data_IF_443798719653
#
_entry.id   IF_443798719653
#
_cell.length_a   1.000
_cell.length_b   1.000
_cell.length_c   1.000
_cell.angle_alpha   90.00
_cell.angle_beta   90.00
_cell.angle_gamma   90.00
#
_symmetry.space_group_name_H-M   'P 1'
#
loop_
_entity.id
_entity.type
_entity.pdbx_description
1 polymer ?
#
# COMPACT_ATOMS: atom_id res chain seq x y z
N UNK A 1 -4.22 1.32 -3.61
CA UNK A 1 -4.66 -0.31 -3.02
C UNK A 1 -2.96 -1.09 -3.05
N UNK A 2 -2.81 -2.44 -2.95
CA UNK A 2 -1.61 -3.20 -3.09
C UNK A 2 -2.37 -4.38 -4.12
N UNK A 3 -1.09 -4.07 -4.93
CA UNK A 3 -1.18 -5.08 -6.29
C UNK A 3 -0.85 -6.24 -6.21
N UNK A 4 0.63 -6.45 -5.14
CA UNK A 4 1.01 -7.60 -4.69
C UNK A 4 0.52 -7.91 -3.03
N UNK A 5 1.30 -8.78 -2.15
CA UNK A 5 1.10 -8.73 -0.83
C UNK A 5 1.91 -7.86 -0.61
N UNK A 6 1.76 -7.07 0.73
CA UNK A 6 2.49 -5.73 1.15
C UNK A 6 2.23 -5.88 2.80
N UNK A 7 3.24 -6.81 3.20
CA UNK A 7 3.30 -7.66 4.49
C UNK A 7 1.78 -8.19 5.18
N UNK A 8 0.99 -8.14 6.13
CA UNK A 8 -0.02 -9.13 6.45
C UNK A 8 -1.31 -8.67 5.42
N UNK A 9 -1.22 -7.61 4.67
CA UNK A 9 -2.40 -7.33 3.09
C UNK A 9 -2.51 -8.22 2.06
N UNK A 10 -4.18 -8.57 1.48
CA UNK A 10 -4.09 -9.41 0.43
C UNK A 10 -3.81 -8.53 -0.75
N UNK A 11 -3.42 -9.03 -1.73
CA UNK A 11 -3.55 -9.05 -3.26
C UNK A 11 -5.17 -8.02 -3.06
N UNK A 12 -5.13 -7.08 -4.17
CA UNK A 12 -6.35 -5.91 -4.63
C UNK A 12 -6.89 -5.59 -3.30
N UNK A 13 -6.94 -5.58 -2.00
CA UNK A 13 -6.86 -4.76 -0.73
C UNK A 13 -6.91 -3.00 -1.30
N UNK A 14 -7.72 -2.40 -0.58
CA UNK A 14 -7.50 -0.39 -0.17
C UNK A 14 -6.57 -1.08 0.65
N UNK A 15 -6.09 0.02 0.93
CA UNK A 15 -5.14 0.15 2.40
C UNK A 15 -4.91 2.13 2.33
N UNK A 16 -4.42 2.40 3.17
CA UNK A 16 -4.31 3.65 3.33
C UNK A 16 -3.07 3.76 4.01
N UNK A 17 -2.11 4.68 3.71
CA UNK A 17 -0.64 4.93 4.17
C UNK A 17 -0.64 6.56 4.68
N UNK A 18 -0.15 6.41 6.11
CA UNK A 18 -0.12 7.29 7.17
C UNK A 18 1.86 7.50 7.12
N UNK A 19 2.11 8.46 6.66
CA UNK A 19 3.78 8.96 6.96
C UNK A 19 3.61 9.74 8.12
N UNK A 20 4.39 9.02 8.89
CA UNK A 20 5.11 9.58 9.96
C UNK A 20 6.42 10.59 9.76
N UNK A 21 7.30 10.77 11.00
CA UNK A 21 8.50 11.32 10.88
C UNK A 21 9.59 10.26 11.22
N UNK A 22 9.32 8.94 11.67
CA UNK A 22 9.96 7.58 12.09
C UNK A 22 9.39 6.26 11.19
N UNK A 23 8.00 6.43 10.94
CA UNK A 23 7.45 5.23 10.22
C UNK A 23 6.45 5.37 9.50
N UNK A 24 6.07 4.59 8.57
CA UNK A 24 5.17 4.33 7.28
C UNK A 24 3.82 3.46 8.04
N UNK A 25 3.08 3.90 8.25
CA UNK A 25 1.81 3.26 8.83
C UNK A 25 1.03 2.51 7.85
N UNK A 26 0.55 1.29 7.55
CA UNK A 26 -0.42 0.87 6.54
C UNK A 26 -1.56 0.24 7.51
N UNK A 27 -2.99 0.80 7.00
CA UNK A 27 -4.34 0.76 7.89
C UNK A 27 -5.12 -0.10 6.72
N UNK A 28 -5.73 -0.81 7.05
CA UNK A 28 -6.95 -1.59 6.32
C UNK A 28 -8.22 -0.44 6.59
N UNK A 29 -8.94 0.22 4.99
CA UNK A 29 -10.11 0.16 5.37
C UNK A 29 -11.00 -0.71 5.90
N UNK A 30 -12.18 -0.79 7.11
CA UNK A 30 -13.40 -1.64 7.57
C UNK A 30 -14.22 -1.15 6.89
N UNK A 31 -14.65 -2.19 5.53
CA UNK A 31 -15.61 -2.31 5.41
C UNK A 31 -16.79 -2.47 6.32
N UNK A 32 -17.53 -0.99 6.56
CA UNK A 32 -18.95 -1.24 6.85
C UNK A 32 -19.94 -1.73 6.60
N UNK A 33 -20.10 -3.00 7.18
CA UNK A 33 -21.30 -3.99 6.70
C UNK A 33 -22.27 -3.31 7.47
N UNK A 34 -23.16 -2.84 6.64
CA UNK A 34 -24.50 -2.14 7.12
C UNK A 34 -25.18 -3.33 7.23
N UNK A 35 -24.95 -3.89 8.20
CA UNK A 35 -26.30 -5.16 8.72
C UNK A 35 -27.33 -4.25 8.72
N UNK A 36 -28.57 -5.13 7.98
CA UNK A 36 -29.61 -3.98 8.21
C UNK A 36 -30.45 -4.50 9.69
N UNK A 37 -30.33 -3.52 10.06
CA UNK A 37 -30.79 -3.75 11.58
C UNK A 37 -32.56 -4.37 11.68
N UNK A 38 -32.52 -5.37 11.97
CA UNK A 38 -33.46 -5.68 12.32
C UNK A 38 -34.44 -5.12 13.57
N UNK A 39 -35.36 -4.22 13.69
CA UNK A 39 -36.07 -3.96 14.90
C UNK A 39 -36.86 -5.28 15.74
N UNK A 40 -35.87 -5.29 16.70
CA UNK A 40 -36.42 -5.75 18.20
C UNK A 40 -35.44 -6.01 19.29
N UNK A 41 -35.57 -5.56 20.17
CA UNK A 41 -36.77 -5.20 21.46
C UNK A 41 -35.88 -4.50 22.47
N UNK A 42 -37.04 -3.62 22.99
CA UNK A 42 -36.16 -2.88 24.14
C UNK A 42 -35.49 -3.54 25.33
N UNK A 43 -34.52 -3.32 25.68
CA UNK A 43 -33.93 -3.15 27.12
C UNK A 43 -32.81 -2.40 27.54
N UNK A 44 -32.57 -1.96 28.66
CA UNK A 44 -31.62 -0.80 28.90
C UNK A 44 -30.08 -1.39 28.52
N UNK A 45 -29.80 -0.79 27.23
CA UNK A 45 -28.33 -0.87 27.01
C UNK A 45 -27.14 -0.11 27.47
N UNK A 46 -27.08 -1.11 28.46
CA UNK A 46 -25.12 -0.69 28.82
C UNK A 46 -24.05 -1.05 27.77
N UNK A 47 -23.99 0.51 27.52
CA UNK A 47 -23.40 0.81 26.42
C UNK A 47 -22.18 0.03 26.14
N UNK A 48 -22.09 -0.54 25.24
CA UNK A 48 -20.98 -0.31 24.19
C UNK A 48 -21.11 -0.06 22.81
N UNK A 49 -21.55 1.01 22.29
CA UNK A 49 -20.81 1.68 21.08
C UNK A 49 -19.39 1.53 20.84
N UNK A 50 -19.01 0.22 20.33
CA UNK A 50 -18.12 0.26 19.99
C UNK A 50 -18.07 1.11 18.79
N UNK A 51 -16.83 2.57 18.84
CA UNK A 51 -17.02 3.15 18.01
C UNK A 51 -15.54 2.31 17.17
N UNK A 52 -16.48 1.52 16.47
CA UNK A 52 -15.59 1.00 15.06
C UNK A 52 -14.66 1.36 14.34
N UNK A 53 -13.44 1.98 14.89
CA UNK A 53 -12.67 2.57 14.03
C UNK A 53 -12.46 2.05 12.84
N UNK A 54 -12.86 3.48 11.76
CA UNK A 54 -12.93 2.87 10.22
C UNK A 54 -11.41 2.46 9.53
N UNK A 55 -10.40 2.53 10.32
CA UNK A 55 -9.29 1.82 9.62
C UNK A 55 -8.57 0.89 10.99
N UNK A 56 -8.24 -0.76 10.38
CA UNK A 56 -7.84 -1.58 10.96
C UNK A 56 -6.59 -1.48 10.60
N UNK A 57 -5.48 -1.04 11.67
CA UNK A 57 -3.92 -1.39 11.70
C UNK A 57 -3.65 -2.60 11.08
N UNK A 58 -2.57 -2.90 10.26
CA UNK A 58 -2.22 -3.93 9.00
C UNK A 58 -0.88 -4.24 9.92
N UNK A 59 0.03 -2.93 9.33
CA UNK A 59 1.30 -2.84 10.04
C UNK A 59 2.12 -1.81 9.49
N UNK A 60 3.16 -1.50 10.27
CA UNK A 60 4.25 -0.17 10.66
C UNK A 60 5.69 -0.95 10.22
N UNK A 61 5.58 -0.31 9.15
CA UNK A 61 7.20 0.10 8.55
C UNK A 61 8.12 0.76 8.87
N UNK A 62 9.18 0.54 9.43
CA UNK A 62 10.28 1.88 9.82
C UNK A 62 10.53 2.17 8.71
N UNK A 63 11.02 3.48 8.52
CA UNK A 63 11.70 4.46 7.21
C UNK A 63 12.67 3.96 7.23
N UNK A 64 13.91 3.53 8.18
CA UNK A 64 15.14 2.66 7.46
C UNK A 64 15.17 1.47 7.19
N UNK A 65 13.89 1.11 6.87
CA UNK A 65 13.64 -0.56 6.51
C UNK A 65 13.40 -0.21 4.67
N UNK A 66 12.97 1.16 4.36
CA UNK A 66 12.98 1.10 2.93
C UNK A 66 14.36 1.43 2.13
N UNK A 67 14.19 1.01 1.25
CA UNK A 67 15.68 0.96 0.43
C UNK A 67 15.23 1.97 -0.41
N UNK A 68 14.23 1.68 -1.34
CA UNK A 68 14.43 2.58 -2.52
C UNK A 68 12.32 2.95 -2.64
N UNK A 69 12.27 4.08 -3.14
CA UNK A 69 10.77 4.53 -3.69
C UNK A 69 11.00 4.65 -4.92
N UNK A 70 10.08 3.99 -6.10
CA UNK A 70 10.23 3.90 -7.54
C UNK A 70 8.93 4.52 -7.88
N UNK A 71 8.48 5.32 -8.79
CA UNK A 71 7.89 6.13 -9.35
C UNK A 71 7.42 5.56 -10.73
N UNK A 72 6.38 4.86 -11.15
CA UNK A 72 5.90 4.04 -12.17
C UNK A 72 5.50 4.84 -13.43
N UNK A 73 6.42 4.84 -14.38
CA UNK A 73 5.58 5.78 -15.42
C UNK A 73 5.65 5.00 -16.66
N UNK A 74 4.54 5.58 -17.46
CA UNK A 74 4.74 5.01 -18.65
C UNK A 74 3.28 3.24 -19.10
N UNK A 75 2.76 2.82 -17.95
CA UNK A 75 1.93 2.19 -17.69
C UNK A 75 0.58 3.13 -18.45
N UNK A 76 -0.03 2.57 -19.53
CA UNK A 76 -1.06 2.63 -20.18
C UNK A 76 -2.34 2.22 -19.34
N UNK A 77 -2.21 0.77 -19.02
CA UNK A 77 -2.96 -0.06 -18.58
C UNK A 77 -3.21 0.62 -17.04
N UNK A 78 -2.63 1.04 -16.00
CA UNK A 78 -2.50 1.54 -14.58
C UNK A 78 -1.68 2.58 -14.30
N UNK A 79 -2.47 3.86 -14.19
CA UNK A 79 -2.07 5.11 -13.38
C UNK A 79 -1.44 4.93 -12.05
N UNK A 80 -1.07 5.53 -11.42
CA UNK A 80 -0.74 6.05 -10.22
C UNK A 80 -0.18 4.89 -9.59
N UNK A 81 0.36 4.40 -10.32
CA UNK A 81 1.55 3.13 -9.74
C UNK A 81 2.71 3.83 -9.06
N UNK A 82 3.63 3.05 -7.97
CA UNK A 82 4.79 3.78 -7.19
C UNK A 82 5.15 1.60 -6.52
N UNK A 83 6.20 1.80 -6.53
CA UNK A 83 7.11 0.67 -5.59
C UNK A 83 7.58 1.22 -4.52
N UNK A 84 7.91 0.21 -3.35
CA UNK A 84 8.96 0.42 -2.81
C UNK A 84 9.28 -0.70 -2.10
N UNK A 85 10.93 -0.41 -2.10
CA UNK A 85 11.30 -1.53 -1.86
C UNK A 85 11.92 -2.01 -0.09
N UNK A 86 11.54 -2.80 0.22
CA UNK A 86 11.83 -3.09 1.38
C UNK A 86 12.72 -4.32 2.64
N UNK A 87 13.45 -4.28 3.43
CA UNK A 87 14.45 -4.35 3.61
C UNK A 87 14.40 -4.73 4.98
N UNK A 88 13.64 -5.52 5.86
CA UNK A 88 13.16 -5.51 7.22
C UNK A 88 13.93 -6.35 7.95
N UNK A 89 14.88 -5.80 8.69
CA UNK A 89 15.48 -6.68 9.75
C UNK A 89 14.91 -7.47 11.10
N UNK A 90 13.63 -6.95 11.22
CA UNK A 90 12.54 -7.24 12.55
C UNK A 90 12.39 -8.27 12.78
N UNK A 91 12.16 -9.32 11.81
CA UNK A 91 11.87 -10.58 11.33
C UNK A 91 12.22 -11.91 11.70
N UNK A 92 13.84 -11.41 12.01
CA UNK A 92 14.83 -12.74 12.30
C UNK A 92 14.81 -13.79 11.01
N UNK A 93 13.82 -13.62 9.69
CA UNK A 93 14.27 -14.15 8.19
C UNK A 93 15.35 -13.78 7.45
N UNK A 94 16.28 -14.47 6.66
CA UNK A 94 16.67 -13.92 6.04
C UNK A 94 16.79 -12.78 5.12
N UNK A 95 17.79 -11.78 4.84
CA UNK A 95 17.79 -10.36 4.46
C UNK A 95 17.30 -10.26 3.02
N UNK A 96 16.35 -10.43 2.39
CA UNK A 96 15.67 -10.76 1.31
C UNK A 96 14.30 -9.21 1.40
N UNK A 97 15.09 -8.65 0.22
CA UNK A 97 14.24 -7.22 -0.31
C UNK A 97 12.97 -7.63 -0.60
N UNK A 98 11.87 -7.12 0.36
CA UNK A 98 10.65 -7.27 -0.52
C UNK A 98 10.11 -5.95 -1.00
N UNK A 99 9.35 -6.27 -2.23
CA UNK A 99 9.10 -5.04 -3.19
C UNK A 99 7.54 -4.90 -2.90
N UNK A 100 6.85 -3.86 -2.43
CA UNK A 100 5.52 -3.52 -2.84
C UNK A 100 5.39 -3.14 -3.30
N UNK A 101 4.26 -3.37 -4.76
CA UNK A 101 3.39 -2.44 -5.80
C UNK A 101 2.34 -2.40 -5.50
N UNK A 102 1.76 -0.56 -5.38
CA UNK A 102 0.96 0.09 -4.96
C UNK A 102 0.35 1.08 -5.80
N UNK A 103 -0.94 0.43 -5.98
CA UNK A 103 -1.44 2.00 -6.95
C UNK A 103 -2.68 3.09 -6.05
N UNK A 104 -2.11 4.44 -6.34
CA UNK A 104 -3.29 5.46 -5.90
C UNK A 104 -4.51 5.22 -6.73
N UNK A 105 -5.44 5.31 -5.74
CA UNK A 105 -6.96 5.68 -6.13
C UNK A 105 -7.65 6.25 -6.02
N UNK A 106 -7.42 7.25 -5.58
CA UNK A 106 -8.38 8.27 -4.78
C UNK A 106 -7.83 10.23 -5.00
N UNK A 107 -6.31 9.40 -5.38
CA UNK A 107 -5.54 11.09 -5.52
C UNK A 107 -5.42 11.52 -6.52
N UNK A 108 -4.67 12.71 -7.07
CA UNK A 108 -4.24 12.81 -8.17
C UNK A 108 -2.40 12.99 -8.72
N UNK A 109 -2.11 12.86 -9.26
CA UNK A 109 -0.85 12.24 -10.01
C UNK A 109 0.15 13.50 -9.30
N UNK A 110 -0.28 14.53 -8.81
CA UNK A 110 0.52 15.59 -8.46
C UNK A 110 0.54 15.63 -6.74
N UNK A 111 -0.29 14.87 -5.68
CA UNK A 111 -0.44 14.50 -4.70
C UNK A 111 0.59 13.39 -4.57
N UNK A 112 0.69 12.27 -5.42
CA UNK A 112 1.42 11.33 -5.47
C UNK A 112 2.60 11.76 -5.21
N UNK A 113 2.78 12.39 -6.56
CA UNK A 113 4.20 12.96 -6.43
C UNK A 113 4.54 13.81 -5.14
N UNK A 114 4.12 14.21 -5.01
CA UNK A 114 4.27 15.30 -3.30
C UNK A 114 4.74 14.41 -2.05
N UNK A 115 3.23 13.10 -2.09
CA UNK A 115 3.57 11.89 -1.21
C UNK A 115 4.81 11.41 -1.35
N UNK A 116 5.69 10.91 -2.47
CA UNK A 116 6.45 10.18 -2.54
C UNK A 116 8.09 10.67 -2.16
N UNK A 117 7.73 12.26 -2.82
CA UNK A 117 9.05 13.18 -2.40
C UNK A 117 8.99 13.11 -0.78
N UNK A 118 7.69 13.41 -0.18
CA UNK A 118 7.83 13.74 1.11
C UNK A 118 8.59 12.49 2.10
N UNK A 119 8.07 10.95 1.39
CA UNK A 119 8.52 10.06 1.59
C UNK A 119 9.65 9.85 1.63
N UNK A 120 10.69 10.05 0.33
CA UNK A 120 11.85 9.64 0.16
C UNK A 120 12.59 11.31 0.89
N UNK A 121 12.23 11.88 1.38
CA UNK A 121 13.01 12.71 1.97
C UNK A 121 12.71 12.49 3.39
N UNK A 122 12.25 11.81 4.30
CA UNK A 122 11.73 11.21 5.53
C UNK A 122 12.92 10.24 5.66
N UNK A 123 12.96 9.02 4.41
CA UNK A 123 13.97 8.26 4.46
C UNK A 123 15.23 8.82 4.78
N UNK A 124 15.59 9.72 3.11
CA UNK A 124 16.32 10.35 3.56
C UNK A 124 17.28 10.87 4.79
N UNK A 125 16.51 11.57 5.65
CA UNK A 125 16.74 11.99 6.73
C UNK A 125 17.08 11.03 7.69
N UNK A 126 16.53 9.97 8.20
CA UNK A 126 16.90 8.63 8.76
C UNK A 126 18.28 8.05 8.65
N UNK A 127 17.89 7.55 6.90
CA UNK A 127 19.36 6.81 6.56
C UNK A 127 20.77 7.51 6.28
N UNK A 128 20.66 8.60 5.98
CA UNK A 128 21.31 10.03 5.85
C UNK A 128 22.53 9.12 4.74
N UNK A 129 21.64 8.32 4.09
CA UNK A 129 22.14 7.79 2.98
C UNK A 129 21.83 8.97 1.68
N UNK A 130 22.75 8.94 0.79
CA UNK A 130 22.75 9.77 -0.71
C UNK A 130 21.58 9.08 -1.50
N UNK A 131 21.37 7.67 -1.59
CA UNK A 131 20.97 7.08 -2.98
C UNK A 131 19.22 6.35 -2.56
N UNK A 132 18.95 7.44 -1.54
CA UNK A 132 17.51 6.94 -1.86
C UNK A 132 16.88 8.48 -2.27
N UNK A 133 16.59 8.24 -3.17
CA UNK A 133 15.68 9.32 -3.97
C UNK A 133 14.62 8.74 -4.20
N UNK A 134 13.64 9.34 -5.02
CA UNK A 134 11.99 9.35 -5.93
C UNK A 134 12.90 8.58 -7.10
N UNK A 135 13.00 6.93 -7.55
CA UNK A 135 13.89 6.78 -8.58
C UNK A 135 12.72 6.67 -9.83
N UNK A 136 12.82 6.94 -11.19
CA UNK A 136 11.82 6.64 -12.01
C UNK A 136 11.69 5.15 -12.46
N UNK A 137 11.10 4.57 -12.60
CA UNK A 137 10.59 3.33 -13.14
C UNK A 137 9.78 3.22 -14.51
N UNK A 138 10.27 3.75 -15.77
CA UNK A 138 9.96 4.23 -16.81
C UNK A 138 9.71 2.64 -17.50
N UNK A 139 8.27 1.99 -17.48
CA UNK A 139 8.04 0.63 -18.21
C UNK A 139 8.04 0.40 -19.88
N UNK A 140 8.66 1.18 -19.95
CA UNK A 140 8.79 1.66 -22.06
C UNK A 140 10.67 2.16 -22.38
N UNK A 141 10.73 2.22 -21.10
CA UNK A 141 12.28 2.46 -21.64
C UNK A 141 13.27 0.86 -21.79
N UNK A 142 13.62 0.63 -22.46
CA UNK A 142 14.46 -0.59 -22.70
C UNK A 142 15.64 -0.99 -22.13
N UNK A 143 15.95 -0.23 -21.52
CA UNK A 143 17.00 -0.38 -20.40
C UNK A 143 16.47 -1.14 -18.97
N UNK A 144 15.30 -0.60 -19.18
CA UNK A 144 14.44 -1.51 -17.74
C UNK A 144 14.15 -2.99 -17.40
N UNK A 145 15.05 -3.64 -16.66
CA UNK A 145 14.90 -5.72 -16.86
C UNK A 145 13.47 -5.68 -17.33
N UNK A 146 13.42 -6.69 -18.25
CA UNK A 146 11.61 -7.19 -18.84
C UNK A 146 11.28 -8.12 -17.73
N UNK A 147 12.26 -8.97 -16.94
CA UNK A 147 11.97 -9.30 -15.84
C UNK A 147 10.69 -8.60 -14.68
N UNK A 148 11.38 -7.45 -14.66
CA UNK A 148 10.43 -6.56 -13.90
C UNK A 148 9.31 -5.50 -14.39
N UNK A 149 9.60 -5.87 -15.49
CA UNK A 149 8.27 -5.18 -16.66
C UNK A 149 7.13 -6.07 -16.57
N UNK A 150 7.56 -7.40 -16.57
CA UNK A 150 6.51 -8.85 -16.72
C UNK A 150 6.04 -9.22 -15.44
N UNK A 151 6.84 -8.84 -14.16
CA UNK A 151 6.13 -8.98 -12.93
C UNK A 151 5.56 -8.19 -12.41
N UNK A 152 5.35 -6.95 -12.66
CA UNK A 152 4.46 -5.57 -12.85
C UNK A 152 3.28 -5.68 -13.47
N UNK A 153 3.29 -6.19 -14.62
CA UNK A 153 2.23 -6.57 -15.68
C UNK A 153 1.61 -7.70 -14.56
N UNK A 154 2.32 -8.65 -14.50
CA UNK A 154 1.43 -9.55 -14.00
C UNK A 154 0.75 -9.29 -12.86
N UNK A 155 1.97 -8.49 -12.00
CA UNK A 155 0.81 -7.96 -10.72
C UNK A 155 -0.22 -6.87 -10.88
N UNK A 156 -0.57 -6.21 -12.16
CA UNK A 156 -1.51 -5.36 -12.68
C UNK A 156 -2.66 -6.13 -12.60
N UNK A 157 -2.53 -7.44 -13.72
CA UNK A 157 -3.53 -8.49 -13.87
C UNK A 157 -4.51 -9.12 -12.63
N UNK A 158 -3.18 -9.72 -11.81
CA UNK A 158 -4.02 -10.50 -10.78
C UNK A 158 -4.54 -9.46 -9.79
N UNK A 159 -4.21 -8.37 -9.87
CA UNK A 159 -4.73 -7.20 -9.09
C UNK A 159 -6.37 -7.41 -9.56
N UNK A 160 -6.88 -7.37 -10.65
CA UNK A 160 -7.86 -7.31 -11.51
C UNK A 160 -8.97 -8.43 -11.34
N UNK A 161 -8.06 -9.51 -11.88
CA UNK A 161 -9.07 -11.11 -11.81
C UNK A 161 -9.46 -11.62 -10.23
N UNK A 162 -8.92 -11.21 -9.48
CA UNK A 162 -9.31 -11.18 -8.04
C UNK A 162 -11.35 -10.75 -8.14
N UNK A 163 -12.17 -12.17 -7.56
CA UNK A 163 -13.63 -12.22 -7.54
C UNK A 163 -13.79 -10.74 -6.54
N UNK A 164 -14.44 -9.97 -6.50
CA UNK A 164 -15.43 -8.49 -5.97
C UNK A 164 -15.38 -10.19 -5.79
N UNK A 165 -15.64 -10.37 -4.13
CA UNK A 165 -16.81 -11.08 -2.98
C UNK A 165 -18.11 -11.25 -3.33
N UNK A 166 -18.86 -11.75 -4.30
CA UNK A 166 -20.04 -11.55 -4.46
C UNK A 166 -20.84 -11.74 -3.12
N UNK A 167 -21.25 -10.84 -2.69
CA UNK A 167 -22.26 -10.60 -1.71
C UNK A 167 -23.37 -11.68 -2.27
N UNK A 168 -23.37 -12.82 -2.23
CA UNK A 168 -25.16 -13.43 -2.39
C UNK A 168 -25.76 -13.50 -1.56
N UNK A 169 -27.34 -13.24 -1.96
CA UNK A 169 -28.30 -12.80 -0.95
C UNK A 169 -28.36 -13.47 -0.08
#
# INVERSE_FOLDING_TARGET
>A
VCLNSCGETKKGQAITLYLFNDLLEVTKRRNRSVLPRSPATFGPSRGRSGNSKGHKHIDCLSLSAIRKVEDVTGCEEAEGLFLLTIRDNSRGQILEEEQWTLQVTDHTEAEKRAFLSALANEVLRIISSRDVGVLEFAMDDPNTKPERVEALKQAIKLSRTLPKRSTSR
#
